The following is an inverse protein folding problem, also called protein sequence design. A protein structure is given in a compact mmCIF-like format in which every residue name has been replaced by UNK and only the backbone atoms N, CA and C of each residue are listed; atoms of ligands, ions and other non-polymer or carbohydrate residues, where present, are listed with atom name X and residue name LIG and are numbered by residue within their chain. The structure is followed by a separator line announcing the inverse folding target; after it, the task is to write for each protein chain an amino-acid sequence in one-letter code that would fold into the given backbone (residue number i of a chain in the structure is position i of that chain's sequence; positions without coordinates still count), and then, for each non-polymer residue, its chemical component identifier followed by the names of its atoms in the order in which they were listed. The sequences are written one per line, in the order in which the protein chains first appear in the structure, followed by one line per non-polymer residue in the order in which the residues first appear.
data_IF_325383216256
#
_entry.id   IF_325383216256
#
_cell.length_a   1.000
_cell.length_b   1.000
_cell.length_c   1.000
_cell.angle_alpha   90.00
_cell.angle_beta   90.00
_cell.angle_gamma   90.00
#
_symmetry.space_group_name_H-M   'P 1'
#
loop_
_entity.id
_entity.type
_entity.pdbx_description
1 polymer ?
#
# COMPACT_ATOMS: atom_id res chain seq x y z
N UNK A 1 -11.42 13.52 -5.53
CA UNK A 1 -10.10 13.11 -6.84
C UNK A 1 -9.16 13.60 -5.82
N UNK A 2 -7.97 12.90 -5.38
CA UNK A 2 -7.29 13.45 -5.19
C UNK A 2 -5.71 13.87 -6.03
N UNK A 3 -5.13 14.99 -6.37
CA UNK A 3 -4.27 15.49 -7.50
C UNK A 3 -2.93 14.24 -6.88
N UNK A 4 -2.68 13.42 -7.81
CA UNK A 4 -1.72 12.59 -8.12
C UNK A 4 0.35 13.24 -7.02
N UNK A 5 0.25 14.40 -7.50
CA UNK A 5 1.29 15.36 -6.82
C UNK A 5 0.85 15.26 -5.66
N UNK A 6 -0.14 15.62 -5.02
CA UNK A 6 -0.47 15.96 -3.84
C UNK A 6 -0.20 14.86 -2.97
N UNK A 7 -0.97 14.17 -3.29
CA UNK A 7 -0.57 12.23 -2.25
C UNK A 7 0.89 11.82 -2.66
N UNK A 8 1.77 12.01 -3.36
CA UNK A 8 3.25 11.35 -2.94
C UNK A 8 3.89 12.50 -1.94
N UNK A 9 3.85 13.75 -1.53
CA UNK A 9 3.47 14.47 -0.64
C UNK A 9 3.48 14.35 1.05
N UNK A 10 2.40 13.78 0.41
CA UNK A 10 1.50 13.29 1.86
C UNK A 10 2.26 11.74 2.30
N UNK A 11 2.72 10.97 1.36
CA UNK A 11 3.35 9.90 1.85
C UNK A 11 4.70 10.01 3.09
N UNK A 12 4.65 9.49 4.07
CA UNK A 12 5.41 9.94 4.96
C UNK A 12 7.02 9.23 4.41
N UNK A 13 8.06 10.25 4.59
CA UNK A 13 9.32 9.28 4.00
C UNK A 13 9.81 9.07 5.41
N UNK A 14 11.09 8.00 5.06
CA UNK A 14 11.58 7.31 6.10
C UNK A 14 11.91 7.69 6.92
N UNK A 15 11.87 7.17 8.10
CA UNK A 15 12.59 8.26 9.55
C UNK A 15 13.96 8.43 9.02
N UNK A 16 14.36 9.97 9.62
CA UNK A 16 15.64 10.21 9.78
C UNK A 16 16.43 10.18 10.65
N UNK A 17 15.26 10.42 12.04
CA UNK A 17 15.78 10.51 13.45
C UNK A 17 15.45 9.19 13.95
N UNK A 18 16.19 8.52 15.34
CA UNK A 18 16.21 7.72 16.04
C UNK A 18 15.09 7.79 16.79
N UNK A 19 14.18 8.58 16.87
CA UNK A 19 13.16 9.14 17.85
C UNK A 19 12.50 9.73 17.18
N UNK A 20 11.04 9.56 16.81
CA UNK A 20 9.62 10.31 16.48
C UNK A 20 8.86 10.80 16.68
N UNK A 21 8.55 11.77 16.55
CA UNK A 21 7.20 12.40 17.21
C UNK A 21 5.90 11.73 17.08
N UNK A 22 5.10 11.74 17.94
CA UNK A 22 3.54 10.90 17.63
C UNK A 22 3.13 10.88 16.96
N UNK A 23 2.84 12.08 16.06
CA UNK A 23 2.05 12.49 14.89
C UNK A 23 3.36 11.41 13.68
N UNK A 24 4.66 11.74 13.23
CA UNK A 24 5.45 11.27 12.36
C UNK A 24 5.50 9.23 12.81
N UNK A 25 5.02 8.64 14.14
CA UNK A 25 4.89 7.87 13.86
C UNK A 25 3.53 7.13 13.68
N UNK A 26 2.37 7.78 13.79
CA UNK A 26 0.94 7.80 13.21
C UNK A 26 1.07 7.63 11.68
N UNK A 27 1.73 8.43 11.10
CA UNK A 27 1.56 8.45 9.71
C UNK A 27 2.23 7.50 8.91
N UNK A 28 3.28 7.12 9.82
CA UNK A 28 4.24 5.61 9.28
C UNK A 28 3.55 4.55 9.50
N UNK A 29 2.61 4.21 10.49
CA UNK A 29 1.64 3.18 10.91
C UNK A 29 0.60 3.00 9.58
N UNK A 30 0.12 4.33 9.80
CA UNK A 30 -1.31 4.52 8.50
C UNK A 30 -0.29 3.93 7.20
N UNK A 31 0.67 4.67 6.86
CA UNK A 31 1.36 4.39 5.72
C UNK A 31 1.40 2.49 5.21
N UNK A 32 2.11 1.53 6.24
CA UNK A 32 2.10 0.93 6.32
C UNK A 32 1.06 -0.08 5.77
N UNK A 33 0.26 -0.11 7.02
CA UNK A 33 -0.91 -0.57 6.43
C UNK A 33 -1.58 -0.27 5.44
N UNK A 34 -1.76 1.29 5.00
CA UNK A 34 -1.68 1.02 3.26
C UNK A 34 -0.98 0.11 2.36
N UNK A 35 0.41 -0.14 2.35
CA UNK A 35 1.18 -0.73 1.75
C UNK A 35 0.52 -2.64 1.36
N UNK A 36 0.41 -2.67 2.91
CA UNK A 36 -0.22 -3.90 3.27
C UNK A 36 -1.59 -4.46 2.32
N UNK A 37 -2.29 -3.29 2.67
CA UNK A 37 -3.54 -3.61 1.81
C UNK A 37 -3.32 -3.83 0.51
N UNK A 38 -2.99 -2.61 0.25
CA UNK A 38 -2.70 -2.58 -1.60
C UNK A 38 -1.77 -3.97 -2.09
N UNK A 39 -1.01 -4.83 -1.38
CA UNK A 39 -0.50 -6.09 -1.49
C UNK A 39 -1.20 -7.07 -1.36
N UNK A 40 -2.10 -7.12 -0.56
CA UNK A 40 -3.23 -7.96 -0.41
C UNK A 40 -4.03 -7.94 -1.57
N UNK A 41 -4.62 -7.02 -2.14
CA UNK A 41 -5.41 -6.62 -3.37
C UNK A 41 -4.53 -7.21 -4.29
N UNK A 42 -3.45 -6.99 -4.45
CA UNK A 42 -2.57 -7.19 -5.35
C UNK A 42 -2.61 -8.71 -5.99
N UNK A 43 -2.58 -9.29 -4.82
CA UNK A 43 -2.52 -10.99 -4.73
C UNK A 43 -3.63 -11.51 -5.01
N UNK A 44 -5.00 -10.66 -4.79
CA UNK A 44 -6.17 -11.16 -4.31
C UNK A 44 -6.57 -11.45 -6.51
N UNK A 45 -6.28 -10.15 -6.78
CA UNK A 45 -5.96 -9.76 -8.11
C UNK A 45 -5.21 -11.05 -8.95
N UNK A 46 -3.82 -11.17 -8.96
CA UNK A 46 -3.15 -12.57 -9.56
C UNK A 46 -4.09 -13.67 -9.20
N UNK A 47 -4.33 -13.93 -7.91
CA UNK A 47 -5.31 -15.37 -7.62
C UNK A 47 -6.42 -15.02 -8.48
N UNK A 48 -7.40 -14.43 -8.55
CA UNK A 48 -8.59 -14.25 -9.31
C UNK A 48 -7.88 -14.51 -11.52
N UNK A 49 -7.02 -13.91 -11.61
CA UNK A 49 -6.52 -13.96 -12.49
C UNK A 49 -5.93 -15.75 -13.23
N UNK A 50 -5.58 -15.76 -11.98
CA UNK A 50 -4.92 -17.70 -12.58
C UNK A 50 -5.88 -18.37 -12.59
N UNK A 51 -7.11 -18.40 -11.70
CA UNK A 51 -8.40 -18.87 -11.21
C UNK A 51 -8.76 -19.20 -13.03
N UNK A 52 -8.85 -17.67 -13.33
CA UNK A 52 -9.53 -17.32 -14.74
C UNK A 52 -9.23 -17.86 -15.96
N UNK A 53 -7.35 -18.30 -15.83
CA UNK A 53 -6.70 -18.75 -16.47
C UNK A 53 -6.84 -20.46 -16.59
N UNK A 54 -6.82 -20.51 -15.48
CA UNK A 54 -7.25 -22.21 -15.40
C UNK A 54 -7.87 -22.78 -16.28
N UNK A 55 -9.53 -21.83 -15.61
CA UNK A 55 -11.28 -22.38 -15.85
C UNK A 55 -10.91 -22.30 -17.56
N UNK A 56 -10.52 -21.64 -18.69
CA UNK A 56 -10.29 -21.39 -19.79
C UNK A 56 -9.85 -22.65 -20.10
N UNK A 57 -8.75 -23.03 -19.56
CA UNK A 57 -7.74 -24.40 -20.30
C UNK A 57 -7.46 -25.39 -19.73
N UNK A 58 -8.44 -25.69 -18.70
CA UNK A 58 -8.85 -26.71 -18.35
C UNK A 58 -9.87 -28.00 -18.73
#
# INVERSE_FOLDING_TARGET
MIEPGKAIDAMPRRPSARILRAAEARAWQDGHAFLDEARHDAQQLREAARRAYAAEYA
#
